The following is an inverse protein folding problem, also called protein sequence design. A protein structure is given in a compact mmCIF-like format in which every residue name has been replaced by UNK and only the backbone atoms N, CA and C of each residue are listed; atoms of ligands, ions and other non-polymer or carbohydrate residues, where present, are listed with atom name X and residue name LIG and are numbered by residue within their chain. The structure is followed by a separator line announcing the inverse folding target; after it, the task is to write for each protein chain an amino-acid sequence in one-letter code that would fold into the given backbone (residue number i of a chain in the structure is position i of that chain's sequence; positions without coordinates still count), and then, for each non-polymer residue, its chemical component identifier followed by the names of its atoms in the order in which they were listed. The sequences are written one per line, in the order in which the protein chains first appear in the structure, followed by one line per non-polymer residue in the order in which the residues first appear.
data_IF_141944380178
#
_entry.id   IF_141944380178
#
_cell.length_a   1.000
_cell.length_b   1.000
_cell.length_c   1.000
_cell.angle_alpha   90.00
_cell.angle_beta   90.00
_cell.angle_gamma   90.00
#
_symmetry.space_group_name_H-M   'P 1'
#
loop_
_entity.id
_entity.type
_entity.pdbx_description
1 polymer ?
#
# COMPACT_ATOMS: atom_id res chain seq x y z
N UNK A 1 -8.03 31.23 0.74
CA UNK A 1 -6.80 31.25 1.96
C UNK A 1 -6.85 30.10 2.92
N UNK A 2 -6.66 29.58 4.30
CA UNK A 2 -7.02 28.96 4.91
C UNK A 2 -8.27 29.77 5.42
N UNK A 3 -9.62 28.80 5.74
CA UNK A 3 -9.76 27.69 5.13
C UNK A 3 -10.27 27.18 4.45
N UNK A 4 -9.96 28.03 3.24
CA UNK A 4 -10.62 27.69 1.71
C UNK A 4 -9.06 26.73 0.90
N UNK A 5 -9.98 26.18 -0.43
CA UNK A 5 -9.08 25.62 -1.36
C UNK A 5 -7.71 26.82 -1.39
N UNK A 6 -6.83 25.89 -1.43
CA UNK A 6 -5.22 26.66 -2.04
C UNK A 6 -5.12 25.75 -3.26
N UNK A 7 -4.44 26.68 -4.16
CA UNK A 7 -3.61 26.11 -5.56
C UNK A 7 -2.64 26.53 -5.91
N UNK A 8 -1.87 24.73 -5.39
CA UNK A 8 -0.30 24.73 -5.36
C UNK A 8 0.43 24.16 -6.51
N UNK A 9 1.25 24.99 -6.86
CA UNK A 9 1.98 24.44 -8.07
C UNK A 9 3.28 24.36 -7.97
N UNK A 10 3.56 23.03 -7.99
CA UNK A 10 5.03 22.36 -7.61
C UNK A 10 5.63 22.29 -9.22
N UNK A 11 6.71 22.91 -9.61
CA UNK A 11 7.79 22.84 -10.20
C UNK A 11 9.00 22.19 -10.50
N UNK A 12 9.36 21.65 -10.64
CA UNK A 12 10.22 20.13 -10.71
C UNK A 12 11.54 19.98 -11.63
N UNK A 13 12.22 21.20 -12.15
CA UNK A 13 13.04 21.17 -12.87
C UNK A 13 14.69 21.11 -12.61
N UNK A 14 15.08 19.87 -13.23
CA UNK A 14 16.98 19.50 -12.94
C UNK A 14 17.16 19.95 -11.61
N UNK A 15 16.54 19.13 -10.39
CA UNK A 15 16.56 19.25 -9.18
C UNK A 15 16.55 20.33 -8.38
N UNK A 16 16.08 21.46 -9.05
CA UNK A 16 15.56 23.02 -8.81
C UNK A 16 13.94 22.63 -8.37
N UNK A 17 13.35 22.93 -6.95
CA UNK A 17 11.80 22.40 -7.01
C UNK A 17 11.92 24.12 -6.60
N UNK A 18 10.39 24.45 -7.08
CA UNK A 18 9.31 25.54 -6.68
C UNK A 18 8.22 25.78 -6.29
N UNK A 19 7.46 25.79 -4.95
CA UNK A 19 6.40 26.13 -5.04
C UNK A 19 5.86 27.33 -5.48
N UNK A 20 4.55 27.18 -5.53
CA UNK A 20 3.84 28.60 -5.77
C UNK A 20 2.54 28.32 -5.26
N UNK A 21 1.81 28.85 -4.13
CA UNK A 21 0.44 29.00 -3.27
C UNK A 21 -0.05 30.16 -3.86
N UNK A 22 -1.33 29.76 -4.82
CA UNK A 22 -2.30 30.61 -5.03
C UNK A 22 -1.80 31.90 -6.01
N UNK A 23 -0.57 31.08 -7.02
CA UNK A 23 -0.12 31.87 -7.94
C UNK A 23 0.91 32.33 -7.55
N UNK A 24 1.21 32.78 -6.16
CA UNK A 24 2.78 33.58 -5.63
C UNK A 24 4.13 32.13 -5.42
N UNK A 25 5.09 32.59 -5.70
CA UNK A 25 6.24 31.50 -5.23
C UNK A 25 6.74 31.91 -3.89
N UNK A 26 6.33 30.81 -3.03
CA UNK A 26 6.75 30.70 -1.62
C UNK A 26 8.00 30.25 -0.90
N UNK A 27 8.43 28.94 -1.89
CA UNK A 27 9.72 28.33 -1.55
C UNK A 27 10.33 28.07 -3.01
N UNK A 28 11.64 28.08 -2.44
CA UNK A 28 12.15 27.29 -3.87
C UNK A 28 13.94 26.47 -2.98
N UNK A 29 13.77 25.18 -3.47
CA UNK A 29 14.84 24.19 -3.28
C UNK A 29 15.85 24.38 -4.73
N UNK A 30 17.13 23.80 -4.17
CA UNK A 30 18.31 23.59 -5.47
C UNK A 30 19.07 22.59 -5.23
N UNK A 31 19.46 21.23 -6.24
CA UNK A 31 20.32 20.15 -5.65
C UNK A 31 19.42 19.72 -5.05
N UNK A 32 18.43 19.24 -5.27
CA UNK A 32 17.39 18.16 -4.87
C UNK A 32 17.87 16.58 -5.14
N UNK A 33 17.91 16.07 -3.97
CA UNK A 33 18.40 14.37 -4.05
C UNK A 33 17.14 13.40 -3.56
N UNK A 34 16.57 12.84 -4.54
CA UNK A 34 17.04 12.62 -5.80
C UNK A 34 16.60 13.05 -6.73
N UNK A 35 16.34 13.22 -7.70
CA UNK A 35 15.92 14.16 -8.83
C UNK A 35 14.83 13.74 -9.35
N UNK A 36 14.30 12.34 -9.45
CA UNK A 36 13.74 11.81 -10.11
C UNK A 36 13.29 10.50 -8.57
N UNK A 37 11.76 10.50 -8.66
CA UNK A 37 11.57 9.50 -7.54
C UNK A 37 9.52 9.71 -7.56
N UNK A 38 9.29 9.61 -6.42
CA UNK A 38 7.51 9.43 -6.09
C UNK A 38 7.35 10.75 -5.14
N UNK A 39 5.75 10.93 -5.43
CA UNK A 39 5.15 12.22 -5.15
C UNK A 39 4.28 11.44 -4.19
N UNK A 40 4.51 12.14 -2.86
CA UNK A 40 3.76 11.85 -1.58
C UNK A 40 2.90 12.86 -1.18
N UNK A 41 1.59 12.16 -0.42
CA UNK A 41 0.75 13.30 0.02
C UNK A 41 1.00 13.34 1.59
N UNK A 42 1.02 14.14 2.20
CA UNK A 42 1.83 14.28 3.66
C UNK A 42 0.39 15.12 4.31
N UNK A 43 0.33 14.39 5.54
CA UNK A 43 -0.82 14.95 6.35
C UNK A 43 0.12 15.03 8.03
N UNK A 44 0.16 16.76 8.34
CA UNK A 44 0.59 16.76 9.54
C UNK A 44 -0.41 16.70 10.73
N UNK A 45 -1.00 15.80 11.68
CA UNK A 45 -1.55 15.89 12.87
C UNK A 45 -2.96 16.56 12.63
N UNK A 46 -3.71 16.83 11.39
CA UNK A 46 -4.92 16.92 11.01
C UNK A 46 -5.45 16.74 9.72
N UNK A 47 -6.65 16.35 9.25
CA UNK A 47 -6.73 15.96 7.93
C UNK A 47 -6.56 16.54 7.09
N UNK A 48 -6.26 16.51 6.14
CA UNK A 48 -6.05 17.38 4.30
C UNK A 48 -6.78 17.03 3.64
N UNK A 49 -7.18 17.48 2.98
CA UNK A 49 -7.65 17.50 1.63
C UNK A 49 -7.44 17.55 0.49
N UNK A 50 -7.66 16.55 -1.00
CA UNK A 50 -6.47 17.14 -2.18
C UNK A 50 -7.24 17.21 -3.16
N UNK A 51 -7.51 17.74 -4.18
CA UNK A 51 -8.09 17.44 -5.02
C UNK A 51 -7.81 18.18 -6.48
N UNK A 52 -8.34 17.87 -7.77
CA UNK A 52 -7.81 18.01 -9.14
C UNK A 52 -6.62 18.19 -9.18
N UNK A 53 -5.50 17.02 -8.70
CA UNK A 53 -4.14 16.87 -8.71
C UNK A 53 -3.74 16.56 -10.15
N UNK A 54 -3.03 17.45 -11.29
CA UNK A 54 -2.34 16.95 -12.33
C UNK A 54 -0.99 16.70 -12.38
N UNK A 55 -0.39 15.93 -13.52
CA UNK A 55 1.22 16.41 -13.50
C UNK A 55 1.52 16.73 -15.22
N UNK A 56 2.43 17.54 -15.74
CA UNK A 56 2.54 17.58 -16.46
C UNK A 56 4.22 17.34 -16.37
N UNK A 57 4.25 16.10 -17.20
CA UNK A 57 5.94 15.75 -17.59
C UNK A 57 6.99 17.47 -18.24
N UNK A 58 7.87 17.45 -17.73
CA UNK A 58 9.01 18.42 -18.38
C UNK A 58 9.83 17.47 -19.00
N UNK A 59 10.37 18.07 -19.97
CA UNK A 59 11.35 17.15 -20.72
C UNK A 59 12.40 16.96 -19.64
N UNK A 60 13.17 16.28 -19.66
CA UNK A 60 14.07 14.96 -18.66
C UNK A 60 15.30 15.66 -19.08
N UNK A 61 16.18 15.36 -17.74
CA UNK A 61 17.56 15.51 -18.04
C UNK A 61 18.40 14.32 -18.10
N UNK A 62 17.91 12.69 -17.87
CA UNK A 62 18.45 11.47 -17.82
C UNK A 62 19.35 11.64 -16.77
N UNK A 63 18.77 11.69 -15.35
CA UNK A 63 19.62 11.47 -14.31
C UNK A 63 20.27 10.06 -14.44
N UNK A 64 21.40 9.89 -13.30
CA UNK A 64 21.93 8.74 -13.36
C UNK A 64 21.26 7.83 -12.62
N UNK A 65 21.13 6.44 -12.30
CA UNK A 65 20.87 5.72 -11.84
C UNK A 65 21.08 6.08 -9.97
N UNK A 66 22.19 6.70 -9.41
CA UNK A 66 22.60 7.26 -8.23
C UNK A 66 21.61 8.65 -7.83
N UNK A 67 21.07 9.27 -8.63
CA UNK A 67 20.42 10.36 -8.81
C UNK A 67 19.17 10.55 -8.56
N UNK A 68 18.44 9.27 -9.10
CA UNK A 68 17.38 9.07 -8.48
C UNK A 68 16.67 8.05 -7.56
N UNK A 69 15.36 8.25 -7.28
CA UNK A 69 15.24 7.43 -5.99
C UNK A 69 15.18 5.93 -6.10
N UNK A 70 15.31 4.94 -5.31
CA UNK A 70 15.17 3.64 -5.51
C UNK A 70 14.13 3.60 -5.45
N UNK A 71 13.37 2.64 -7.02
CA UNK A 71 12.51 2.24 -7.50
C UNK A 71 12.26 1.27 -6.57
N UNK A 72 10.78 1.34 -5.70
CA UNK A 72 10.26 0.05 -4.93
C UNK A 72 9.88 -0.87 -6.36
N UNK A 73 10.65 -2.16 -6.51
CA UNK A 73 10.31 -2.60 -7.22
C UNK A 73 9.51 -4.04 -7.06
N UNK A 74 8.40 -4.11 -7.89
CA UNK A 74 7.77 -5.44 -7.80
C UNK A 74 6.25 -5.36 -7.14
N UNK A 75 6.33 -4.03 -6.24
CA UNK A 75 5.25 -3.67 -5.30
C UNK A 75 3.85 -3.17 -6.36
N UNK A 76 2.58 -3.59 -6.45
CA UNK A 76 1.66 -3.54 -7.29
C UNK A 76 0.43 -3.31 -5.85
N UNK A 77 -0.63 -2.64 -6.27
CA UNK A 77 -1.66 -2.46 -5.22
C UNK A 77 -2.53 -3.52 -5.81
N UNK A 78 -3.14 -3.96 -4.93
CA UNK A 78 -4.22 -5.10 -5.13
C UNK A 78 -5.54 -4.21 -4.73
N UNK A 79 -5.66 -3.01 -3.91
CA UNK A 79 -6.77 -1.99 -4.07
C UNK A 79 -6.54 -0.98 -3.98
N UNK A 80 -6.79 -0.17 -5.18
CA UNK A 80 -6.44 1.00 -5.89
C UNK A 80 -7.13 1.99 -5.50
N UNK A 81 -8.08 1.65 -4.50
CA UNK A 81 -9.54 2.79 -4.44
C UNK A 81 -10.33 2.79 -4.80
N UNK A 82 -10.45 2.37 -6.29
CA UNK A 82 -11.09 3.12 -7.32
C UNK A 82 -12.43 2.22 -7.42
N UNK A 83 -12.10 0.54 -7.38
CA UNK A 83 -13.24 -0.39 -7.52
C UNK A 83 -12.79 -1.42 -7.21
N UNK A 84 -13.42 -2.68 -7.61
CA UNK A 84 -13.03 -4.24 -6.79
C UNK A 84 -12.98 -4.87 -8.51
N UNK A 85 -12.41 -4.22 -9.09
CA UNK A 85 -12.18 -5.52 -10.69
C UNK A 85 -11.24 -6.25 -10.23
N UNK A 86 -10.25 -6.37 -10.10
CA UNK A 86 -9.42 -6.87 -9.17
C UNK A 86 -9.62 -8.14 -8.26
N UNK A 87 -11.15 -8.18 -7.49
CA UNK A 87 -11.34 -8.80 -6.13
C UNK A 87 -12.87 -9.26 -6.98
N UNK A 88 -12.91 -10.58 -6.34
CA UNK A 88 -14.48 -11.10 -6.33
C UNK A 88 -15.29 -11.86 -5.10
N UNK A 89 -16.22 -11.46 -4.89
CA UNK A 89 -17.05 -11.44 -3.88
C UNK A 89 -18.55 -10.55 -3.59
N UNK A 90 -19.16 -10.77 -3.06
CA UNK A 90 -20.42 -9.75 -2.34
C UNK A 90 -20.60 -8.68 -1.11
N UNK A 91 -20.75 -7.91 -1.57
CA UNK A 91 -21.28 -7.18 -0.18
C UNK A 91 -20.05 -6.21 0.81
N UNK A 92 -19.20 -6.36 0.00
CA UNK A 92 -17.94 -5.43 -0.50
C UNK A 92 -18.45 -4.12 -1.24
N UNK A 93 -17.36 -2.82 -0.73
CA UNK A 93 -17.67 -1.60 -0.77
C UNK A 93 -16.30 -0.99 -1.07
N UNK A 94 -15.75 -0.41 -2.18
CA UNK A 94 -14.73 1.02 -2.15
C UNK A 94 -14.77 2.28 -1.77
N UNK A 95 -14.33 2.54 -0.71
CA UNK A 95 -14.48 3.86 -0.33
C UNK A 95 -13.47 4.39 -0.31
N UNK A 96 -13.08 4.90 -1.42
CA UNK A 96 -11.71 5.18 -1.24
C UNK A 96 -10.70 4.95 -1.02
N UNK A 97 -9.35 5.59 -0.26
CA UNK A 97 -8.26 4.95 0.22
C UNK A 97 -8.89 3.67 1.33
N UNK A 98 -9.71 3.43 1.95
CA UNK A 98 -10.31 1.93 2.12
C UNK A 98 -11.57 1.22 1.92
N UNK A 99 -11.22 -0.29 1.91
CA UNK A 99 -12.02 -0.88 1.50
C UNK A 99 -12.78 -1.36 3.06
N UNK A 100 -14.23 -1.44 2.66
CA UNK A 100 -15.28 -1.87 3.89
C UNK A 100 -15.87 -2.89 3.64
N UNK A 101 -15.66 -4.30 4.58
CA UNK A 101 -16.66 -5.58 4.34
C UNK A 101 -17.92 -5.51 4.87
N UNK A 102 -18.61 -4.98 4.17
CA UNK A 102 -20.43 -4.85 4.68
C UNK A 102 -20.84 -5.97 4.60
N UNK A 103 -20.55 -7.48 4.62
CA UNK A 103 -21.39 -8.57 4.97
C UNK A 103 -20.28 -9.39 5.57
N UNK A 104 -21.21 -10.68 5.89
CA UNK A 104 -20.39 -12.51 6.14
C UNK A 104 -19.93 -12.61 5.25
N UNK A 105 -19.40 -12.14 3.80
CA UNK A 105 -18.73 -13.49 3.36
C UNK A 105 -17.19 -12.66 2.78
N UNK A 106 -16.90 -13.38 2.25
CA UNK A 106 -14.86 -13.29 2.35
C UNK A 106 -14.75 -12.33 0.75
N UNK A 107 -13.78 -12.06 0.97
CA UNK A 107 -12.83 -11.60 -0.49
C UNK A 107 -11.84 -11.91 -1.21
N UNK A 108 -12.05 -12.18 -2.44
CA UNK A 108 -10.86 -12.88 -3.11
C UNK A 108 -10.51 -12.60 -3.78
N UNK A 109 -9.52 -12.36 -3.89
CA UNK A 109 -8.36 -11.58 -5.21
C UNK A 109 -8.40 -12.53 -6.37
N UNK A 110 -9.34 -11.84 -7.90
CA UNK A 110 -8.79 -13.03 -8.79
C UNK A 110 -7.49 -13.25 -9.46
N UNK A 111 -6.38 -12.31 -9.29
CA UNK A 111 -5.16 -13.33 -9.21
C UNK A 111 -4.79 -14.01 -8.02
N UNK A 112 -4.10 -15.31 -8.63
CA UNK A 112 -3.46 -16.30 -7.31
C UNK A 112 -2.27 -16.22 -7.66
N UNK A 113 -1.45 -16.10 -6.33
CA UNK A 113 -0.20 -16.41 -5.42
C UNK A 113 0.38 -17.18 -5.10
N UNK A 114 1.81 -17.94 -5.40
CA UNK A 114 2.53 -18.89 -4.79
C UNK A 114 3.18 -18.18 -3.96
N UNK A 115 4.15 -17.48 -4.56
CA UNK A 115 5.27 -17.00 -3.70
C UNK A 115 5.29 -15.36 -3.58
N UNK A 116 5.25 -15.07 -2.81
CA UNK A 116 5.17 -13.71 -2.36
C UNK A 116 5.73 -12.83 -1.57
N UNK A 117 5.90 -11.09 -1.66
CA UNK A 117 5.71 -10.53 -0.51
C UNK A 117 4.85 -9.85 -0.69
N UNK A 118 3.82 -9.74 0.30
CA UNK A 118 2.89 -9.14 0.79
C UNK A 118 2.40 -8.14 1.84
N UNK A 119 2.21 -6.86 1.80
CA UNK A 119 2.06 -6.13 2.92
C UNK A 119 0.13 -5.48 3.18
N UNK A 120 -0.41 -5.47 3.94
CA UNK A 120 -1.83 -4.45 4.17
C UNK A 120 -1.86 -4.38 5.82
N UNK A 121 -3.04 -2.95 5.25
CA UNK A 121 -3.08 -1.92 6.91
C UNK A 121 -4.78 -2.61 6.90
N UNK A 122 -5.14 -2.88 8.47
CA UNK A 122 -6.13 -3.37 8.70
C UNK A 122 -6.35 -2.89 10.20
N UNK A 123 -7.65 -3.02 10.25
CA UNK A 123 -8.68 -1.98 11.60
C UNK A 123 -9.76 -2.81 11.59
N UNK A 124 -9.95 -3.46 13.05
CA UNK A 124 -10.98 -4.62 13.32
C UNK A 124 -11.31 -4.49 14.97
N UNK A 125 -12.64 -4.58 15.52
CA UNK A 125 -12.58 -4.94 16.44
C UNK A 125 -12.35 -6.47 17.47
N UNK A 126 -12.39 -7.30 15.58
CA UNK A 126 -11.52 -8.84 16.07
C UNK A 126 -10.58 -9.13 16.79
N UNK A 127 -10.54 -10.42 17.46
CA UNK A 127 -8.89 -11.15 18.14
C UNK A 127 -8.35 -11.58 16.75
N UNK A 128 -9.01 -12.06 15.66
CA UNK A 128 -8.75 -12.67 14.71
C UNK A 128 -7.91 -11.69 13.45
N UNK A 129 -7.15 -12.07 13.12
CA UNK A 129 -6.09 -11.32 11.62
C UNK A 129 -7.06 -11.73 10.47
N UNK A 130 -7.91 -10.74 9.85
CA UNK A 130 -8.47 -10.93 9.05
C UNK A 130 -8.60 -11.00 7.67
N UNK A 131 -6.92 -12.46 7.48
CA UNK A 131 -6.51 -12.42 5.78
C UNK A 131 -6.66 -14.19 6.27
N UNK A 132 -6.63 -14.70 4.95
CA UNK A 132 -6.58 -16.16 4.43
C UNK A 132 -5.26 -15.57 3.13
N UNK A 133 -4.48 -16.22 3.34
CA UNK A 133 -3.16 -16.57 2.56
C UNK A 133 -2.53 -17.62 1.81
N UNK A 134 -2.12 -17.16 0.58
CA UNK A 134 -1.93 -18.76 -0.10
C UNK A 134 -0.71 -19.43 0.48
N UNK A 135 -0.43 -20.83 0.27
CA UNK A 135 0.46 -21.47 1.73
C UNK A 135 0.37 -21.64 3.17
N UNK A 136 -0.12 -20.79 3.46
CA UNK A 136 -0.45 -19.92 4.85
C UNK A 136 -1.75 -20.74 5.50
N UNK A 137 -2.80 -20.05 5.32
CA UNK A 137 -4.48 -20.13 5.29
C UNK A 137 -4.46 -19.52 6.02
N UNK A 138 -5.63 -19.54 7.06
CA UNK A 138 -6.33 -18.23 7.97
C UNK A 138 -4.89 -18.25 9.45
N UNK A 139 -5.11 -17.35 9.42
CA UNK A 139 -4.02 -16.27 10.37
C UNK A 139 -4.41 -16.29 11.52
N UNK A 140 -5.88 -16.69 11.67
CA UNK A 140 -6.31 -16.83 13.71
C UNK A 140 -6.11 -15.59 14.17
N UNK A 141 -6.05 -15.84 15.43
CA UNK A 141 -5.88 -15.07 16.79
C UNK A 141 -4.09 -14.84 16.62
N UNK A 142 -3.73 -13.49 16.24
CA UNK A 142 -2.52 -13.14 16.56
C UNK A 142 -2.48 -11.76 17.48
N UNK A 143 -1.72 -11.42 18.00
CA UNK A 143 -1.51 -10.32 18.78
C UNK A 143 -1.25 -8.35 18.21
N UNK A 144 -2.12 -7.63 18.21
CA UNK A 144 -2.53 -6.98 17.50
C UNK A 144 -3.47 -5.33 18.50
N UNK A 145 -3.44 -4.27 18.04
CA UNK A 145 -4.38 -3.47 18.13
C UNK A 145 -5.78 -3.44 18.44
N UNK A 146 -6.50 -3.38 18.13
CA UNK A 146 -8.18 -3.35 18.79
C UNK A 146 -8.49 -2.11 18.35
N UNK A 147 -9.45 -1.97 17.18
CA UNK A 147 -9.96 -0.34 16.79
C UNK A 147 -8.86 0.23 16.36
N UNK A 148 -7.41 0.31 16.40
CA UNK A 148 -6.46 1.25 15.61
C UNK A 148 -5.90 0.18 14.23
N UNK A 149 -5.61 0.74 13.31
CA UNK A 149 -4.48 0.42 12.21
C UNK A 149 -3.49 -0.54 12.73
N UNK A 150 -3.32 -1.36 12.11
CA UNK A 150 -2.10 -2.37 11.90
C UNK A 150 -1.78 -2.87 10.38
N UNK A 151 -0.40 -3.23 10.62
CA UNK A 151 0.25 -3.46 9.01
C UNK A 151 0.57 -4.88 9.91
N UNK A 152 0.34 -5.33 8.48
CA UNK A 152 0.51 -7.07 8.33
C UNK A 152 1.65 -6.95 7.09
N UNK A 153 2.63 -7.44 7.14
CA UNK A 153 3.66 -7.64 6.23
C UNK A 153 3.79 -9.23 6.39
N UNK A 154 4.03 -9.99 5.12
CA UNK A 154 4.13 -11.78 4.99
C UNK A 154 5.44 -11.75 3.66
N UNK A 155 5.75 -12.22 4.19
CA UNK A 155 7.28 -12.65 3.28
C UNK A 155 6.58 -14.36 2.43
N UNK A 156 6.18 -15.28 1.87
CA UNK A 156 6.08 -16.22 1.58
C UNK A 156 6.37 -17.21 0.14
N UNK A 157 7.75 -17.66 0.46
CA UNK A 157 8.22 -18.29 -0.39
C UNK A 157 8.51 -20.03 -0.47
N UNK A 158 8.85 -20.53 -1.07
CA UNK A 158 9.29 -21.97 -0.53
C UNK A 158 10.66 -21.80 0.63
N UNK A 159 10.09 -22.74 1.85
CA UNK A 159 10.94 -22.68 3.12
C UNK A 159 11.16 -21.46 3.78
N UNK A 160 10.44 -19.94 3.62
CA UNK A 160 10.10 -19.55 4.15
C UNK A 160 8.84 -19.15 4.21
N UNK A 161 8.19 -19.12 5.21
CA UNK A 161 7.27 -18.40 5.82
C UNK A 161 7.35 -17.17 7.26
N UNK A 162 7.61 -15.58 6.65
CA UNK A 162 7.94 -14.71 8.00
C UNK A 162 6.28 -13.84 7.58
N UNK A 163 5.92 -14.08 9.02
CA UNK A 163 4.88 -12.79 9.16
C UNK A 163 5.07 -12.01 10.21
N UNK A 164 4.89 -10.37 9.95
CA UNK A 164 5.26 -9.50 11.18
C UNK A 164 3.43 -8.40 11.34
N UNK A 165 3.62 -8.34 12.70
CA UNK A 165 2.50 -7.34 12.79
C UNK A 165 2.75 -6.04 13.70
N UNK A 166 2.90 -5.13 12.42
CA UNK A 166 3.51 -3.44 13.50
C UNK A 166 4.83 -3.93 13.59
N UNK A 167 5.97 -4.19 12.59
CA UNK A 167 6.84 -4.36 12.59
C UNK A 167 7.51 -5.89 13.54
N UNK A 168 6.79 -6.42 14.32
CA UNK A 168 6.96 -7.40 15.38
C UNK A 168 6.40 -8.83 14.64
N UNK A 169 8.00 -9.53 14.62
CA UNK A 169 7.52 -10.87 14.35
C UNK A 169 6.89 -11.99 15.21
N UNK A 170 5.50 -12.23 14.00
CA UNK A 170 4.70 -13.09 14.75
C UNK A 170 4.24 -14.52 14.50
N UNK A 171 5.13 -14.62 13.24
CA UNK A 171 5.33 -16.12 13.19
C UNK A 171 6.38 -15.76 12.15
N UNK A 172 7.75 -17.13 12.05
CA UNK A 172 8.74 -17.52 11.08
C UNK A 172 8.80 -18.95 11.45
N UNK A 173 8.70 -19.44 9.91
CA UNK A 173 9.17 -20.75 9.19
C UNK A 173 9.88 -20.54 8.60
N UNK A 174 11.12 -21.06 8.89
CA UNK A 174 12.23 -21.87 7.94
C UNK A 174 12.54 -23.57 7.80
N UNK A 175 12.41 -23.86 6.71
CA UNK A 175 12.80 -25.55 6.92
C UNK A 175 12.27 -25.71 4.68
N UNK A 176 12.51 -26.73 4.67
CA UNK A 176 11.91 -27.47 3.31
C UNK A 176 10.75 -27.60 3.45
N UNK A 177 9.75 -27.40 2.39
CA UNK A 177 8.98 -27.26 1.37
C UNK A 177 8.79 -28.50 0.97
N UNK A 178 7.66 -29.31 1.55
CA UNK A 178 7.50 -30.95 0.95
C UNK A 178 6.91 -31.10 -0.23
N UNK A 179 6.46 -29.80 -0.83
CA UNK A 179 5.67 -30.14 -2.01
C UNK A 179 5.16 -28.58 -2.36
N UNK A 180 5.67 -28.61 -3.67
CA UNK A 180 5.43 -26.62 -4.71
C UNK A 180 4.61 -25.98 -4.27
N UNK A 181 4.78 -24.99 -3.96
CA UNK A 181 3.74 -23.77 -3.60
C UNK A 181 2.46 -23.95 -4.65
N UNK A 182 1.14 -24.30 -4.51
CA UNK A 182 0.59 -23.80 -5.08
C UNK A 182 -0.18 -22.45 -5.49
N UNK A 183 -0.41 -21.68 -6.02
CA UNK A 183 -1.34 -20.47 -6.29
C UNK A 183 -2.56 -20.43 -5.69
N UNK A 184 -2.73 -19.61 -4.97
CA UNK A 184 -4.04 -19.25 -4.23
C UNK A 184 -4.79 -17.92 -4.11
N UNK A 185 -5.49 -17.29 -3.97
CA UNK A 185 -5.94 -16.34 -3.73
C UNK A 185 -5.92 -15.44 -2.30
N UNK A 186 -5.21 -14.03 -2.40
CA UNK A 186 -5.42 -13.71 -1.17
C UNK A 186 -6.44 -13.36 -1.00
N UNK A 187 -7.11 -13.74 0.65
CA UNK A 187 -8.23 -13.23 0.77
C UNK A 187 -8.88 -12.66 2.45
N UNK A 188 -9.66 -11.72 2.41
CA UNK A 188 -10.00 -10.83 3.05
C UNK A 188 -11.55 -11.08 4.05
N UNK A 189 -11.06 -11.46 5.06
CA UNK A 189 -12.11 -12.07 6.14
C UNK A 189 -13.36 -10.69 6.36
N UNK A 190 -14.29 -10.89 6.55
CA UNK A 190 -15.59 -9.59 7.18
C UNK A 190 -14.94 -9.21 8.45
N UNK A 191 -15.45 -8.30 8.23
CA UNK A 191 -15.81 -7.82 10.04
C UNK A 191 -14.30 -6.43 10.17
N UNK A 192 -13.80 -6.17 8.86
CA UNK A 192 -12.57 -5.29 9.02
C UNK A 192 -12.94 -4.01 8.26
N UNK A 193 -11.53 -2.87 8.02
CA UNK A 193 -11.76 -2.56 7.23
C UNK A 193 -9.93 -2.48 6.90
N UNK A 194 -10.16 -2.29 5.46
CA UNK A 194 -8.35 -2.80 5.09
C UNK A 194 -8.17 -1.30 4.00
N UNK A 195 -7.27 -1.01 4.20
CA UNK A 195 -5.95 -0.13 3.29
C UNK A 195 -4.66 -0.87 2.81
N UNK A 196 -3.87 0.35 1.73
CA UNK A 196 -2.93 -0.27 1.74
C UNK A 196 -2.14 -1.79 1.23
N UNK A 197 -3.25 -2.41 0.52
CA UNK A 197 -3.40 -3.77 -0.03
C UNK A 197 -2.19 -4.18 -1.10
N UNK A 198 -1.08 -4.50 -0.80
CA UNK A 198 0.03 -4.45 -1.85
C UNK A 198 0.88 -5.64 -1.95
N UNK A 199 1.14 -6.18 -3.27
CA UNK A 199 1.22 -7.76 -3.66
C UNK A 199 2.79 -7.39 -4.32
N UNK A 200 3.82 -8.34 -3.90
CA UNK A 200 5.24 -8.60 -5.27
C UNK A 200 5.31 -10.11 -5.38
N UNK A 201 5.21 -10.71 -6.14
CA UNK A 201 5.58 -11.93 -6.36
C UNK A 201 6.68 -12.13 -6.91
N UNK A 202 7.32 -13.07 -6.02
CA UNK A 202 8.76 -13.53 -5.88
C UNK A 202 9.03 -14.74 -6.64
N UNK A 203 10.24 -14.83 -7.74
CA UNK A 203 10.76 -15.95 -8.18
C UNK A 203 10.70 -17.12 -7.86
#
# INVERSE_FOLDING_TARGET
PSPEWNHYRVVCDDGKISLAVNGKVVTRGTAAKPRQGYICLESEGSPVQFRNMKIKELPGTNPTPEEIAKKEEGFYSLYTGVDLSGWAGDGWKSNDWRLTGGAATKLFSRKQFASYSFFADWRSQAKSVPFELPGIGPLGELAHSKARWNRLEVTRQPGLVLITINGKVVRKFLGKEPKPLKPASIVLLPGGQFANIFIKELK
#
